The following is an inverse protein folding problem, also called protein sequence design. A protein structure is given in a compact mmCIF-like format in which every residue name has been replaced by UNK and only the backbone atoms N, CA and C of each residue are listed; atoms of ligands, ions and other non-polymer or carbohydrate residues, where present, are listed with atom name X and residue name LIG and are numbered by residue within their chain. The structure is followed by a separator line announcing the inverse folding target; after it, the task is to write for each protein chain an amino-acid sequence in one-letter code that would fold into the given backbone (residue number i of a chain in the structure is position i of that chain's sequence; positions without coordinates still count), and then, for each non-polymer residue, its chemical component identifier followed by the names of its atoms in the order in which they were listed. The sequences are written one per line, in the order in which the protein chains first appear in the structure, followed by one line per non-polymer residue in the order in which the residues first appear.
data_IF_047149068685
#
_entry.id   IF_047149068685
#
_cell.length_a   1.000
_cell.length_b   1.000
_cell.length_c   1.000
_cell.angle_alpha   90.00
_cell.angle_beta   90.00
_cell.angle_gamma   90.00
#
_symmetry.space_group_name_H-M   'P 1'
#
loop_
_entity.id
_entity.type
_entity.pdbx_description
1 polymer ?
#
# COMPACT_ATOMS: atom_id res chain seq x y z
N UNK A 1 8.97 -48.15 41.07
CA UNK A 1 7.31 -48.28 41.20
C UNK A 1 7.19 -47.53 42.39
N UNK A 2 5.98 -46.70 41.67
CA UNK A 2 5.66 -45.76 42.49
C UNK A 2 4.49 -45.83 41.83
N UNK A 3 3.38 -46.45 42.97
CA UNK A 3 1.98 -46.38 42.75
C UNK A 3 0.95 -45.42 43.17
N UNK A 4 0.83 -44.74 42.27
CA UNK A 4 -0.16 -43.28 42.69
C UNK A 4 -1.84 -43.33 42.32
N UNK A 5 -2.31 -43.75 43.32
CA UNK A 5 -3.61 -43.77 43.60
C UNK A 5 -4.18 -43.14 43.02
N UNK A 6 -5.59 -42.99 41.77
CA UNK A 6 -6.56 -42.02 41.39
C UNK A 6 -7.46 -41.91 42.48
N UNK A 7 -8.70 -40.49 42.49
CA UNK A 7 -9.65 -40.54 43.58
C UNK A 7 -10.67 -41.06 42.86
N UNK A 8 -11.91 -41.19 43.52
CA UNK A 8 -12.80 -41.66 42.79
C UNK A 8 -14.11 -40.65 42.05
N UNK A 9 -14.27 -41.45 41.02
CA UNK A 9 -15.68 -40.52 40.37
C UNK A 9 -16.63 -40.46 41.43
N UNK A 10 -17.44 -39.20 41.75
CA UNK A 10 -18.84 -39.63 42.45
C UNK A 10 -20.04 -39.38 41.10
N UNK A 11 -20.83 -40.36 40.88
CA UNK A 11 -22.43 -40.67 40.04
C UNK A 11 -23.20 -38.90 40.54
N UNK A 12 -23.53 -38.54 40.22
CA UNK A 12 -24.65 -37.52 40.71
C UNK A 12 -26.30 -37.62 39.57
N UNK A 13 -26.99 -38.99 39.89
CA UNK A 13 -28.37 -38.87 39.26
C UNK A 13 -29.01 -37.80 39.31
N UNK A 14 -29.78 -37.11 38.40
CA UNK A 14 -31.17 -36.82 38.27
C UNK A 14 -31.37 -35.36 38.19
N UNK A 15 -31.93 -34.34 37.54
CA UNK A 15 -32.91 -33.84 37.41
C UNK A 15 -33.20 -33.68 35.77
N UNK A 16 -34.82 -34.18 35.24
CA UNK A 16 -35.95 -33.36 34.55
C UNK A 16 -35.74 -32.84 33.27
N UNK A 17 -35.71 -33.55 32.50
CA UNK A 17 -35.99 -33.56 31.21
C UNK A 17 -37.24 -32.17 30.97
N UNK A 18 -37.12 -30.68 30.87
CA UNK A 18 -37.69 -30.04 30.18
C UNK A 18 -37.28 -29.85 28.73
N UNK A 19 -38.63 -30.06 28.39
CA UNK A 19 -38.78 -29.94 26.41
C UNK A 19 -38.76 -28.33 26.51
N UNK A 20 -37.65 -27.74 25.99
CA UNK A 20 -37.73 -26.61 25.01
C UNK A 20 -37.93 -26.62 24.00
N UNK A 21 -39.17 -26.50 23.03
CA UNK A 21 -39.21 -25.92 21.67
C UNK A 21 -38.58 -24.93 21.41
N UNK A 22 -37.43 -25.16 20.92
CA UNK A 22 -36.89 -23.96 19.84
C UNK A 22 -36.54 -24.66 18.50
N UNK A 23 -37.64 -23.88 17.79
CA UNK A 23 -37.67 -23.38 16.68
C UNK A 23 -36.88 -22.21 16.18
N UNK A 24 -35.76 -21.74 17.16
CA UNK A 24 -34.68 -20.85 16.89
C UNK A 24 -33.65 -21.37 15.75
N UNK A 25 -34.19 -20.87 14.40
CA UNK A 25 -33.12 -21.29 13.44
C UNK A 25 -32.17 -20.36 13.92
N UNK A 26 -30.95 -20.76 14.31
CA UNK A 26 -29.55 -20.05 14.25
C UNK A 26 -29.31 -18.95 12.78
N UNK A 27 -29.77 -17.79 12.89
CA UNK A 27 -29.01 -17.05 12.01
C UNK A 27 -27.88 -16.84 12.61
N UNK A 28 -27.18 -18.11 11.79
CA UNK A 28 -25.58 -17.93 12.07
C UNK A 28 -25.22 -16.46 11.49
N UNK A 29 -25.08 -15.43 12.52
CA UNK A 29 -24.36 -14.39 11.61
C UNK A 29 -22.44 -15.10 11.74
N UNK A 30 -22.79 -14.91 10.44
CA UNK A 30 -21.47 -15.12 9.62
C UNK A 30 -20.72 -13.77 10.03
N UNK A 31 -19.95 -13.81 11.16
CA UNK A 31 -19.03 -12.97 11.57
C UNK A 31 -18.20 -12.24 10.46
N UNK A 32 -17.91 -11.47 9.53
CA UNK A 32 -17.49 -10.82 8.41
C UNK A 32 -16.31 -11.04 9.26
N UNK A 33 -15.36 -12.07 8.41
CA UNK A 33 -14.00 -12.22 8.19
C UNK A 33 -13.35 -11.43 7.80
N UNK A 34 -12.30 -10.84 8.98
CA UNK A 34 -11.20 -10.27 8.82
C UNK A 34 -10.72 -9.81 7.39
N UNK A 35 -10.42 -8.42 6.85
CA UNK A 35 -10.35 -8.51 5.80
C UNK A 35 -8.78 -8.44 5.38
N UNK A 36 -7.69 -8.60 6.09
CA UNK A 36 -6.56 -9.62 6.29
C UNK A 36 -6.51 -11.08 6.39
N UNK A 37 -7.67 -11.43 6.74
CA UNK A 37 -7.28 -13.10 6.87
C UNK A 37 -7.86 -13.43 5.48
N UNK A 38 -8.82 -12.45 5.11
CA UNK A 38 -9.32 -12.88 3.94
C UNK A 38 -8.35 -12.93 2.69
N UNK A 39 -7.48 -12.30 2.85
CA UNK A 39 -6.27 -11.86 1.28
C UNK A 39 -5.45 -13.10 1.69
N UNK A 40 -4.81 -13.19 3.41
CA UNK A 40 -3.81 -14.34 3.50
C UNK A 40 -4.42 -16.14 3.03
N UNK A 41 -5.68 -16.37 2.96
CA UNK A 41 -6.38 -17.07 2.22
C UNK A 41 -6.19 -17.35 1.07
N UNK A 42 -6.86 -16.21 0.33
CA UNK A 42 -6.70 -15.84 -1.12
C UNK A 42 -4.67 -16.39 -1.54
N UNK A 43 -3.78 -15.87 -0.81
CA UNK A 43 -2.48 -16.01 -0.92
C UNK A 43 -1.95 -17.48 -0.90
N UNK A 44 -2.53 -18.57 0.04
CA UNK A 44 -2.91 -19.64 0.59
C UNK A 44 -3.28 -20.97 -0.57
N UNK A 45 -3.54 -19.75 -1.94
CA UNK A 45 -4.55 -20.74 -2.74
C UNK A 45 -2.83 -21.33 -3.90
N UNK A 46 -3.35 -22.29 -4.28
CA UNK A 46 -2.28 -22.85 -5.58
C UNK A 46 -2.22 -21.52 -6.68
N UNK A 47 -1.45 -21.72 -7.21
CA UNK A 47 -1.43 -20.40 -8.61
C UNK A 47 -2.41 -21.18 -9.32
N UNK A 48 -3.29 -21.91 -9.99
CA UNK A 48 -4.03 -21.84 -10.61
C UNK A 48 -5.24 -21.46 -9.74
N UNK A 49 -5.88 -21.36 -8.82
CA UNK A 49 -6.70 -21.79 -7.62
C UNK A 49 -6.95 -19.73 -7.68
N UNK A 50 -5.37 -19.49 -7.45
CA UNK A 50 -5.10 -17.98 -7.09
C UNK A 50 -5.23 -17.47 -8.40
N UNK A 51 -5.24 -17.16 -9.46
CA UNK A 51 -5.59 -16.70 -10.48
C UNK A 51 -6.93 -16.82 -10.99
N UNK A 52 -7.60 -17.92 -10.42
CA UNK A 52 -8.93 -17.91 -10.90
C UNK A 52 -9.82 -17.04 -9.70
N UNK A 53 -9.23 -16.97 -8.67
CA UNK A 53 -10.00 -16.21 -7.61
C UNK A 53 -9.97 -14.65 -7.70
N UNK A 54 -8.43 -14.37 -7.84
CA UNK A 54 -8.16 -13.12 -8.09
C UNK A 54 -8.94 -11.99 -8.50
N UNK A 55 -9.61 -12.11 -9.34
CA UNK A 55 -10.77 -10.89 -10.14
C UNK A 55 -11.95 -10.73 -9.00
N UNK A 56 -12.07 -11.61 -8.58
CA UNK A 56 -13.59 -11.82 -7.78
C UNK A 56 -13.34 -11.35 -6.46
N UNK A 57 -12.01 -11.70 -5.78
CA UNK A 57 -11.50 -11.11 -4.63
C UNK A 57 -11.66 -9.37 -4.89
N UNK A 58 -10.53 -9.09 -6.22
CA UNK A 58 -10.86 -7.45 -5.82
C UNK A 58 -12.09 -6.71 -6.50
N UNK A 59 -12.47 -7.13 -7.07
CA UNK A 59 -14.66 -7.09 -7.38
C UNK A 59 -15.33 -6.46 -6.18
N UNK A 60 -15.18 -7.93 -5.59
CA UNK A 60 -15.68 -7.93 -4.01
C UNK A 60 -15.44 -6.71 -3.09
N UNK A 61 -13.89 -6.81 -2.75
CA UNK A 61 -13.09 -5.86 -1.80
C UNK A 61 -13.56 -4.39 -2.07
N UNK A 62 -13.53 -4.01 -3.85
CA UNK A 62 -13.59 -2.59 -3.65
C UNK A 62 -14.77 -2.73 -4.08
N UNK A 63 -15.96 -3.26 -4.25
CA UNK A 63 -17.45 -2.72 -4.03
C UNK A 63 -18.28 -2.42 -2.55
N UNK A 64 -17.24 -3.32 -1.66
CA UNK A 64 -17.87 -3.53 -0.60
C UNK A 64 -16.93 -2.00 -0.17
N UNK A 65 -15.87 -1.78 -0.12
CA UNK A 65 -14.79 -0.28 0.39
C UNK A 65 -15.69 0.93 -0.37
N UNK A 66 -16.33 0.69 -1.66
CA UNK A 66 -16.88 1.82 -2.28
C UNK A 66 -18.00 2.20 -1.89
N UNK A 67 -18.94 1.41 -1.01
CA UNK A 67 -20.22 1.48 -0.15
C UNK A 67 -20.21 1.68 1.18
N UNK A 68 -19.32 1.35 1.85
CA UNK A 68 -18.91 1.37 2.97
C UNK A 68 -18.21 3.12 3.35
N UNK A 69 -16.89 3.24 2.59
CA UNK A 69 -16.36 4.33 2.52
C UNK A 69 -16.41 5.60 1.53
N UNK A 70 -16.63 7.05 2.47
CA UNK A 70 -17.12 7.99 1.74
C UNK A 70 -15.48 8.16 1.15
N UNK A 71 -15.25 7.89 -0.11
CA UNK A 71 -14.21 8.68 -1.00
C UNK A 71 -14.18 10.35 -1.21
N UNK A 72 -13.51 11.03 -1.03
CA UNK A 72 -13.97 12.13 -1.68
C UNK A 72 -14.05 12.63 -3.35
N UNK A 73 -14.51 13.71 -3.55
CA UNK A 73 -14.97 13.60 -4.61
C UNK A 73 -13.71 14.40 -5.15
N UNK A 74 -12.47 14.88 -5.11
CA UNK A 74 -11.70 14.96 -5.41
C UNK A 74 -10.33 15.59 -4.28
N UNK A 75 -9.12 14.50 -4.90
CA UNK A 75 -7.73 15.07 -4.45
C UNK A 75 -6.94 15.80 -5.40
N UNK A 76 -6.35 16.63 -4.42
CA UNK A 76 -5.59 17.61 -4.84
C UNK A 76 -3.99 17.65 -3.84
N UNK A 77 -3.44 18.78 -4.25
CA UNK A 77 -1.96 18.75 -3.47
C UNK A 77 -2.22 19.48 -1.76
N UNK A 78 -3.32 20.15 -1.27
CA UNK A 78 -3.68 20.65 -0.47
C UNK A 78 -4.78 20.09 0.64
N UNK A 79 -5.17 19.14 -0.06
CA UNK A 79 -6.27 17.90 0.51
C UNK A 79 -5.95 17.49 1.57
N UNK A 80 -6.90 17.24 2.70
CA UNK A 80 -6.47 16.93 3.94
C UNK A 80 -6.18 15.21 3.85
N UNK A 81 -5.33 14.46 4.52
CA UNK A 81 -4.61 13.35 4.66
C UNK A 81 -6.63 11.70 4.20
N UNK A 82 -6.45 11.26 3.18
CA UNK A 82 -7.73 10.32 3.36
C UNK A 82 -7.53 8.73 4.18
N UNK A 83 -8.33 8.13 4.65
CA UNK A 83 -8.40 7.14 4.73
C UNK A 83 -9.25 6.00 4.05
N UNK A 84 -10.04 6.69 3.26
CA UNK A 84 -11.02 6.12 2.29
C UNK A 84 -10.78 5.82 1.39
N UNK A 85 -11.10 4.30 0.32
CA UNK A 85 -10.79 4.03 -0.56
C UNK A 85 -11.19 4.97 -2.04
N UNK A 86 -10.28 4.93 -2.58
CA UNK A 86 -10.28 6.08 -3.74
C UNK A 86 -10.81 5.44 -5.00
N UNK A 87 -12.24 5.95 -5.26
CA UNK A 87 -12.60 5.13 -6.30
C UNK A 87 -12.72 5.96 -7.82
N UNK A 88 -13.03 5.25 -8.80
CA UNK A 88 -12.54 5.36 -10.02
C UNK A 88 -13.62 6.89 -10.64
N UNK A 89 -14.55 7.09 -10.01
CA UNK A 89 -15.02 8.66 -10.26
C UNK A 89 -14.32 9.41 -9.22
N UNK A 90 -13.58 9.19 -8.43
CA UNK A 90 -12.92 10.29 -7.36
C UNK A 90 -11.66 11.27 -8.35
N UNK A 91 -11.79 12.37 -8.44
CA UNK A 91 -10.72 13.48 -9.88
C UNK A 91 -9.96 13.75 -8.65
N UNK A 92 -8.09 13.11 -9.26
CA UNK A 92 -7.17 13.33 -8.41
C UNK A 92 -6.84 14.30 -9.61
N UNK A 93 -5.96 15.56 -9.02
CA UNK A 93 -5.25 16.44 -9.32
C UNK A 93 -3.95 17.11 -9.03
N UNK A 94 -2.87 16.80 -9.89
CA UNK A 94 -1.13 16.68 -8.85
C UNK A 94 -1.28 18.37 -8.83
N UNK A 95 -1.72 19.52 -9.20
CA UNK A 95 -1.70 20.84 -8.70
C UNK A 95 -2.66 21.25 -9.29
N UNK A 96 -3.38 22.96 -9.17
CA UNK A 96 -3.97 23.88 -9.44
C UNK A 96 -4.13 23.68 -11.31
N UNK A 97 -2.59 23.60 -11.66
CA UNK A 97 -3.04 24.06 -13.45
C UNK A 97 -2.85 22.19 -13.82
N UNK A 98 -2.91 21.38 -13.47
CA UNK A 98 -2.89 20.50 -13.95
C UNK A 98 -4.31 19.20 -14.15
N UNK A 99 -4.41 18.72 -15.36
CA UNK A 99 -5.29 18.00 -15.65
C UNK A 99 -5.59 16.81 -14.84
N UNK A 100 -6.82 16.64 -14.28
CA UNK A 100 -7.83 15.45 -12.98
C UNK A 100 -7.76 14.05 -14.06
N UNK A 101 -7.27 13.07 -13.36
CA UNK A 101 -6.88 11.79 -13.21
C UNK A 101 -7.51 10.63 -12.43
N UNK A 102 -8.02 9.59 -13.11
CA UNK A 102 -8.92 8.70 -12.47
C UNK A 102 -8.05 7.10 -11.95
N UNK A 103 -8.67 6.98 -10.81
CA UNK A 103 -7.85 5.30 -10.01
C UNK A 103 -9.08 4.64 -10.80
N UNK A 104 -8.80 3.66 -12.09
CA UNK A 104 -9.75 3.67 -12.70
C UNK A 104 -9.43 1.67 -13.74
N UNK A 105 -8.44 1.89 -13.37
CA UNK A 105 -7.94 0.42 -14.06
C UNK A 105 -7.50 -0.82 -13.09
N UNK A 106 -8.87 -1.59 -12.96
CA UNK A 106 -8.37 -2.91 -12.07
C UNK A 106 -7.30 -3.65 -12.12
N UNK A 107 -6.68 -3.68 -13.52
CA UNK A 107 -5.28 -4.58 -13.61
C UNK A 107 -3.89 -3.83 -12.94
N UNK A 108 -3.97 -2.44 -12.37
CA UNK A 108 -3.09 -2.34 -11.34
C UNK A 108 -3.02 -2.83 -10.25
N UNK A 109 -4.40 -2.82 -10.06
CA UNK A 109 -4.47 -3.90 -8.20
C UNK A 109 -4.09 -5.42 -8.56
N UNK A 110 -4.52 -6.02 -9.33
CA UNK A 110 -4.07 -6.89 -9.76
C UNK A 110 -2.81 -7.52 -9.94
N UNK A 111 -1.97 -6.50 -10.58
CA UNK A 111 -0.64 -6.51 -10.77
C UNK A 111 0.02 -6.53 -9.42
N UNK A 112 -0.53 -4.93 -8.50
CA UNK A 112 0.32 -5.20 -7.65
C UNK A 112 0.28 -6.59 -6.06
N UNK A 113 -1.27 -6.84 -6.16
CA UNK A 113 -1.58 -8.25 -5.60
C UNK A 113 -0.33 -9.47 -5.77
N UNK A 114 -0.48 -9.58 -6.87
CA UNK A 114 0.47 -10.94 -7.54
C UNK A 114 1.56 -10.47 -7.13
N UNK A 115 2.30 -9.43 -7.40
CA UNK A 115 3.68 -9.40 -6.70
C UNK A 115 3.77 -9.13 -5.21
N UNK A 116 2.90 -8.92 -4.36
CA UNK A 116 2.68 -9.41 -2.89
C UNK A 116 2.35 -10.87 -2.49
N UNK A 117 1.66 -11.80 -3.42
CA UNK A 117 1.51 -13.08 -2.92
C UNK A 117 2.70 -13.57 -3.25
N UNK A 118 3.64 -13.26 -4.19
CA UNK A 118 4.90 -13.62 -4.20
C UNK A 118 5.99 -13.45 -3.34
N UNK A 119 5.53 -11.99 -2.51
CA UNK A 119 6.54 -12.05 -1.44
C UNK A 119 6.43 -12.24 -0.85
N UNK A 120 4.70 -12.53 -0.49
CA UNK A 120 4.19 -13.37 0.71
C UNK A 120 4.95 -14.69 0.54
N UNK A 121 4.53 -15.02 -0.24
CA UNK A 121 5.19 -16.78 -0.55
C UNK A 121 6.77 -17.09 0.15
N UNK A 122 7.60 -16.25 -0.21
CA UNK A 122 9.22 -16.16 -0.08
C UNK A 122 9.42 -15.81 1.44
N UNK A 123 8.55 -14.82 1.85
CA UNK A 123 8.69 -14.96 3.43
C UNK A 123 7.88 -15.80 4.11
N UNK A 124 7.18 -16.72 3.87
CA UNK A 124 6.49 -18.00 4.72
C UNK A 124 8.02 -18.85 4.47
N UNK A 125 8.49 -19.09 3.43
CA UNK A 125 9.38 -19.84 3.19
C UNK A 125 10.25 -19.45 4.25
N UNK A 126 10.89 -18.23 4.28
CA UNK A 126 12.11 -17.81 5.47
C UNK A 126 11.57 -18.30 6.59
N UNK A 127 10.22 -18.24 6.82
CA UNK A 127 9.73 -19.00 8.36
C UNK A 127 9.04 -17.91 9.07
N UNK A 128 8.89 -17.08 8.49
CA UNK A 128 8.27 -15.33 9.17
C UNK A 128 6.34 -15.90 9.56
N UNK A 129 6.28 -15.58 10.34
CA UNK A 129 4.76 -15.79 11.14
C UNK A 129 3.72 -15.47 9.64
N UNK A 130 2.85 -15.61 9.43
CA UNK A 130 1.59 -15.02 8.39
C UNK A 130 1.26 -14.06 8.62
N UNK A 131 1.27 -13.33 9.58
CA UNK A 131 0.46 -12.03 9.65
C UNK A 131 1.77 -10.63 9.36
N UNK A 132 3.34 -11.12 10.12
CA UNK A 132 4.32 -10.51 9.79
C UNK A 132 4.59 -10.77 8.38
N UNK A 133 4.87 -12.09 7.55
CA UNK A 133 4.74 -12.03 6.36
C UNK A 133 4.14 -11.02 5.36
N UNK A 134 2.84 -11.26 5.81
CA UNK A 134 1.66 -10.38 5.13
C UNK A 134 2.09 -9.05 5.21
N UNK A 135 2.24 -8.30 6.06
CA UNK A 135 2.60 -7.12 6.21
C UNK A 135 3.94 -6.47 5.59
N UNK A 136 4.87 -7.30 5.43
CA UNK A 136 6.55 -7.49 4.58
C UNK A 136 5.85 -7.50 3.35
N UNK A 137 5.24 -8.45 2.67
CA UNK A 137 5.00 -8.62 0.99
C UNK A 137 4.54 -7.38 0.61
N UNK A 138 3.15 -6.75 1.74
CA UNK A 138 2.58 -5.50 1.22
C UNK A 138 3.11 -4.95 0.94
N UNK A 139 4.81 -4.18 1.59
CA UNK A 139 5.21 -3.09 1.22
C UNK A 139 5.73 -3.73 -0.07
N UNK A 140 6.92 -4.42 -0.12
CA UNK A 140 8.07 -5.14 -1.05
C UNK A 140 6.50 -5.45 -2.24
N UNK A 141 5.62 -6.37 -2.29
CA UNK A 141 4.90 -6.53 -3.47
C UNK A 141 4.35 -5.30 -4.59
N UNK A 142 3.66 -4.39 -3.26
CA UNK A 142 2.97 -3.72 -3.93
C UNK A 142 3.86 -2.24 -4.59
N UNK A 143 5.53 -2.37 -4.14
CA UNK A 143 6.64 -1.27 -4.70
C UNK A 143 6.65 -2.02 -6.00
N UNK A 144 7.55 -3.30 -5.82
CA UNK A 144 7.78 -3.77 -7.23
C UNK A 144 6.32 -3.85 -8.46
N UNK A 145 5.15 -4.02 -8.01
CA UNK A 145 4.10 -4.01 -8.51
C UNK A 145 3.90 -3.10 -9.42
N UNK A 146 3.70 -2.11 -8.87
CA UNK A 146 3.72 -0.53 -9.18
C UNK A 146 4.95 -0.19 -9.83
N UNK A 147 5.99 -0.97 -9.84
CA UNK A 147 6.72 -0.31 -10.83
C UNK A 147 6.38 -1.52 -12.06
N UNK A 148 6.32 -2.45 -12.20
CA UNK A 148 5.84 -3.35 -13.04
C UNK A 148 4.66 -2.51 -13.68
N UNK A 149 3.74 -2.19 -13.30
CA UNK A 149 2.43 -1.94 -14.01
C UNK A 149 2.75 -0.17 -14.67
N UNK A 150 3.28 0.68 -14.12
CA UNK A 150 3.73 1.75 -14.61
C UNK A 150 4.93 1.41 -15.41
N UNK A 151 5.84 0.77 -15.15
CA UNK A 151 6.79 0.24 -16.63
C UNK A 151 8.48 0.96 -15.60
N UNK A 152 8.25 2.03 -14.53
CA UNK A 152 9.33 2.13 -13.51
C UNK A 152 9.27 2.57 -12.22
N UNK A 153 10.70 2.77 -12.45
CA UNK A 153 10.73 2.94 -10.38
C UNK A 153 10.04 4.45 -9.77
N UNK A 154 10.57 5.22 -10.64
CA UNK A 154 10.12 6.75 -10.67
C UNK A 154 9.36 7.71 -11.91
N UNK A 155 8.79 8.47 -11.98
CA UNK A 155 8.25 9.03 -12.94
C UNK A 155 9.33 9.75 -13.51
N UNK A 156 8.97 9.71 -15.17
CA UNK A 156 10.06 10.38 -15.78
C UNK A 156 8.76 11.71 -16.08
N UNK A 157 9.97 12.50 -14.90
CA UNK A 157 9.20 14.08 -15.06
C UNK A 157 9.71 14.93 -16.22
N UNK A 158 10.18 14.80 -17.51
CA UNK A 158 10.96 15.27 -18.21
C UNK A 158 9.88 15.06 -19.50
N UNK A 159 9.55 13.61 -19.46
CA UNK A 159 8.78 13.44 -20.83
C UNK A 159 7.34 13.80 -19.62
N UNK A 160 6.57 13.85 -18.40
CA UNK A 160 5.60 14.58 -18.27
C UNK A 160 5.44 15.88 -18.28
N UNK A 161 6.63 16.95 -18.11
CA UNK A 161 6.75 17.73 -18.11
C UNK A 161 6.29 18.37 -20.26
N UNK A 162 6.71 17.86 -21.05
CA UNK A 162 6.31 17.36 -22.64
C UNK A 162 4.97 17.21 -22.53
N UNK A 163 4.31 16.24 -22.10
CA UNK A 163 2.51 15.71 -22.28
C UNK A 163 1.80 17.19 -21.70
N UNK A 164 2.78 17.60 -21.02
CA UNK A 164 1.53 19.04 -20.17
C UNK A 164 1.82 20.37 -20.71
N UNK A 165 3.05 20.49 -21.08
CA UNK A 165 3.46 21.50 -21.98
C UNK A 165 2.72 21.76 -23.03
N UNK A 166 2.20 20.57 -23.75
CA UNK A 166 0.76 20.67 -25.45
C UNK A 166 0.22 21.14 -24.62
N UNK A 167 -0.68 20.77 -22.91
CA UNK A 167 -1.80 21.15 -22.25
C UNK A 167 -1.89 22.91 -22.26
N UNK A 168 -0.68 23.78 -22.26
CA UNK A 168 -0.45 25.01 -22.18
C UNK A 168 -0.80 25.76 -23.35
N UNK A 169 -1.27 25.06 -24.21
CA UNK A 169 -1.35 25.79 -25.89
C UNK A 169 -2.81 26.65 -25.09
N UNK A 170 -3.37 28.11 -25.83
CA UNK A 170 -4.71 28.64 -25.84
C UNK A 170 -5.84 28.31 -26.24
N UNK A 171 -6.22 26.94 -26.43
CA UNK A 171 -6.84 26.16 -26.71
C UNK A 171 -7.40 24.88 -26.60
N UNK A 172 -6.95 24.02 -25.33
CA UNK A 172 -6.95 22.50 -24.51
C UNK A 172 -8.38 22.24 -25.40
N UNK A 173 -8.48 21.38 -26.09
CA UNK A 173 -9.67 20.45 -26.49
C UNK A 173 -10.27 20.00 -24.40
N UNK A 174 -11.65 20.22 -24.83
CA UNK A 174 -12.03 19.35 -23.67
C UNK A 174 -11.90 17.63 -23.78
N UNK A 175 -10.39 17.28 -23.02
CA UNK A 175 -10.12 16.17 -23.31
C UNK A 175 -10.87 16.14 -21.43
N UNK A 176 -11.73 14.97 -21.50
CA UNK A 176 -12.18 14.45 -20.23
C UNK A 176 -10.66 13.61 -19.43
N UNK A 177 -10.86 13.87 -18.31
CA UNK A 177 -9.56 13.37 -17.51
C UNK A 177 -8.57 12.02 -18.09
N UNK A 178 -7.37 12.10 -17.44
CA UNK A 178 -6.55 11.11 -17.65
C UNK A 178 -6.81 9.78 -17.13
N UNK A 179 -7.15 8.70 -17.75
CA UNK A 179 -7.27 7.28 -16.77
C UNK A 179 -5.52 6.97 -16.82
N UNK A 180 -5.32 6.48 -15.37
CA UNK A 180 -4.33 6.04 -14.81
C UNK A 180 -3.56 5.09 -15.76
N UNK A 181 -3.93 4.17 -16.27
CA UNK A 181 -3.86 3.11 -17.18
C UNK A 181 -2.56 3.79 -18.55
N UNK A 182 -2.88 4.99 -18.89
CA UNK A 182 -2.06 5.78 -20.09
C UNK A 182 -1.33 6.51 -19.27
N UNK A 183 -1.23 6.81 -17.69
CA UNK A 183 0.35 7.67 -17.45
C UNK A 183 1.46 6.77 -17.56
N UNK A 184 1.50 5.33 -17.48
CA UNK A 184 2.54 4.54 -17.73
C UNK A 184 4.25 4.94 -16.90
N UNK A 185 5.38 5.60 -17.34
CA UNK A 185 6.56 5.66 -16.99
C UNK A 185 6.42 7.39 -16.18
N UNK A 186 5.58 8.32 -16.81
CA UNK A 186 4.75 9.46 -16.48
C UNK A 186 4.13 9.83 -15.25
N UNK A 187 4.02 8.58 -14.58
CA UNK A 187 3.52 8.58 -13.15
C UNK A 187 4.29 8.81 -12.37
N UNK A 188 4.00 9.77 -11.16
CA UNK A 188 4.47 10.31 -10.15
C UNK A 188 3.89 10.16 -8.68
N UNK A 189 4.27 10.90 -7.81
CA UNK A 189 3.91 10.64 -6.06
C UNK A 189 2.12 10.13 -6.16
N UNK A 190 1.37 11.04 -6.68
CA UNK A 190 -0.31 10.87 -5.97
C UNK A 190 -0.76 10.07 -7.28
N UNK A 191 0.17 9.50 -8.44
CA UNK A 191 -0.75 8.25 -9.21
C UNK A 191 -0.42 6.93 -8.51
N UNK A 192 1.45 7.21 -7.89
CA UNK A 192 1.79 5.95 -7.72
C UNK A 192 1.08 5.39 -6.57
N UNK A 193 1.41 6.53 -5.43
CA UNK A 193 0.59 6.53 -3.91
C UNK A 193 -0.40 5.88 -3.90
N UNK A 194 -1.51 7.13 -5.04
CA UNK A 194 -3.26 6.36 -4.94
C UNK A 194 -3.40 4.99 -5.59
N UNK A 195 -2.70 4.17 -6.62
CA UNK A 195 -3.16 2.71 -7.15
C UNK A 195 -2.57 1.86 -5.66
N UNK A 196 -1.03 2.38 -4.76
CA UNK A 196 -0.73 1.54 -3.90
C UNK A 196 -1.68 1.68 -2.66
N UNK A 197 -2.39 3.06 -2.51
CA UNK A 197 -3.51 3.03 -1.21
C UNK A 197 -4.46 1.95 -1.66
N UNK A 198 -5.33 2.05 -2.77
CA UNK A 198 -6.07 1.47 -3.04
C UNK A 198 -5.65 -0.34 -3.15
N UNK A 199 -4.75 -0.43 -3.45
CA UNK A 199 -4.35 -2.27 -3.30
C UNK A 199 -4.10 -2.35 -2.08
N UNK A 200 -3.44 -1.27 -1.10
CA UNK A 200 -3.41 -2.20 0.75
C UNK A 200 -4.69 -2.22 0.87
N UNK A 201 -5.81 -1.18 0.60
CA UNK A 201 -7.34 -1.36 1.06
C UNK A 201 -7.85 -2.49 0.88
N UNK A 202 -7.37 -2.82 -0.57
CA UNK A 202 -8.52 -4.13 -1.08
C UNK A 202 -8.32 -5.16 -0.09
N UNK A 203 -6.20 -5.24 -0.03
CA UNK A 203 -6.33 -6.35 1.11
C UNK A 203 -6.24 -6.30 2.35
N UNK A 204 -6.84 -5.30 2.63
CA UNK A 204 -7.58 -4.94 4.50
C UNK A 204 -6.53 -4.17 4.94
N UNK A 205 -5.49 -3.71 4.35
CA UNK A 205 -4.51 -2.81 5.71
C UNK A 205 -5.11 -1.60 5.47
N UNK A 206 -5.85 -0.77 6.74
CA UNK A 206 -6.28 0.10 7.16
C UNK A 206 -4.50 0.99 6.87
N UNK A 207 -4.75 1.68 5.53
CA UNK A 207 -3.70 2.22 4.93
C UNK A 207 -4.95 4.24 4.60
N UNK A 208 -3.78 5.16 5.10
CA UNK A 208 -4.19 6.76 4.84
C UNK A 208 -3.11 7.12 3.87
N UNK A 209 -4.03 7.89 2.20
CA UNK A 209 -3.15 8.60 1.78
C UNK A 209 -2.69 10.26 2.46
N UNK A 210 -1.49 10.49 2.87
CA UNK A 210 -1.28 11.46 3.13
C UNK A 210 -0.66 12.42 2.35
N UNK A 211 -1.15 13.54 1.92
CA UNK A 211 -0.63 14.68 0.94
C UNK A 211 0.28 15.99 2.07
N UNK A 212 1.47 15.82 1.94
CA UNK A 212 2.26 16.95 2.58
C UNK A 212 2.96 17.59 1.63
N UNK A 213 4.03 18.04 2.46
CA UNK A 213 5.26 18.76 1.92
C UNK A 213 6.80 17.87 1.80
N UNK A 214 7.47 17.87 0.68
CA UNK A 214 8.52 16.87 0.75
C UNK A 214 9.73 18.46 0.38
N UNK A 215 10.75 18.51 1.66
CA UNK A 215 11.59 19.21 1.21
C UNK A 215 12.57 18.85 0.71
N UNK A 216 13.60 18.84 -0.04
CA UNK A 216 14.37 18.98 -0.77
C UNK A 216 15.54 19.80 -0.70
N UNK A 217 16.38 19.42 0.05
CA UNK A 217 18.10 20.57 0.12
C UNK A 217 18.99 20.21 -1.67
N UNK A 218 18.71 21.34 -2.62
CA UNK A 218 18.99 21.50 -3.75
C UNK A 218 20.78 21.53 -3.36
N UNK A 219 21.60 21.42 -4.55
CA UNK A 219 23.03 21.68 -4.52
C UNK A 219 23.18 22.81 -3.96
N UNK A 220 22.62 24.29 -4.17
CA UNK A 220 22.62 25.27 -4.23
C UNK A 220 22.04 25.94 -2.41
N UNK A 221 21.92 24.77 -1.59
CA UNK A 221 21.50 24.59 -0.48
C UNK A 221 19.77 25.38 -0.29
N UNK A 222 19.29 25.71 -1.42
CA UNK A 222 18.10 26.77 -1.27
C UNK A 222 17.19 25.62 -1.14
N UNK A 223 15.83 25.42 -0.17
CA UNK A 223 15.14 24.42 -0.20
C UNK A 223 14.06 24.67 -0.96
N UNK A 224 13.34 23.84 -1.38
CA UNK A 224 12.43 23.85 -2.60
C UNK A 224 11.59 22.83 -1.86
N UNK A 225 10.68 23.19 -1.39
CA UNK A 225 8.99 22.68 -1.30
C UNK A 225 8.65 21.82 -2.25
N UNK A 226 8.02 21.11 -2.43
CA UNK A 226 7.03 20.20 -3.28
C UNK A 226 6.14 19.22 -2.76
N UNK A 227 4.50 19.57 -3.26
CA UNK A 227 3.63 18.79 -2.34
C UNK A 227 4.09 17.17 -3.09
N UNK A 228 4.24 17.00 -1.97
CA UNK A 228 4.45 15.20 -2.25
C UNK A 228 3.23 14.43 -1.26
N UNK A 229 2.86 13.28 -1.71
CA UNK A 229 2.06 12.55 -1.55
C UNK A 229 2.34 11.13 -1.33
N UNK A 230 2.20 10.23 -0.18
CA UNK A 230 2.62 9.51 0.53
C UNK A 230 1.95 8.15 1.50
N UNK A 231 2.16 7.40 1.71
CA UNK A 231 1.10 6.45 2.64
C UNK A 231 1.55 5.83 3.36
N UNK A 232 0.55 6.49 4.65
CA UNK A 232 0.98 5.84 6.22
C UNK A 232 0.08 4.61 6.33
N UNK A 233 0.53 3.76 7.22
CA UNK A 233 -0.37 2.47 8.18
C UNK A 233 0.02 1.80 9.37
N UNK A 234 -0.71 1.15 10.18
CA UNK A 234 0.06 0.38 11.12
C UNK A 234 0.58 -0.59 11.13
N UNK A 235 1.51 -1.21 10.86
CA UNK A 235 2.25 -2.19 11.18
C UNK A 235 1.43 -3.40 12.11
N UNK A 236 1.98 -4.30 12.41
CA UNK A 236 1.41 -5.81 12.77
C UNK A 236 1.54 -5.85 14.62
N UNK A 237 2.28 -4.56 14.74
CA UNK A 237 3.05 -3.99 16.44
C UNK A 237 1.91 -3.31 16.48
N UNK A 238 1.27 -2.28 15.93
CA UNK A 238 0.68 -1.26 15.92
C UNK A 238 1.51 0.32 16.17
N UNK A 239 2.49 0.02 15.16
CA UNK A 239 3.72 1.25 14.57
C UNK A 239 2.83 1.95 13.89
N UNK A 240 3.28 3.25 13.37
CA UNK A 240 2.72 4.27 12.45
C UNK A 240 4.31 3.94 11.53
N UNK A 241 3.72 3.40 10.40
CA UNK A 241 4.76 3.56 9.44
C UNK A 241 4.07 4.79 8.12
N UNK A 242 5.22 5.19 8.09
CA UNK A 242 5.59 6.09 6.68
C UNK A 242 6.08 4.91 5.46
N UNK A 243 5.40 5.15 3.72
CA UNK A 243 5.74 4.25 3.03
C UNK A 243 5.29 5.18 2.09
N UNK A 244 6.61 5.94 1.14
CA UNK A 244 6.48 6.10 -0.41
C UNK A 244 7.31 5.59 -1.09
N UNK A 245 6.18 4.97 -2.15
CA UNK A 245 6.15 4.18 -3.14
C UNK A 245 6.85 4.94 -4.69
N UNK A 246 6.96 6.61 -4.32
CA UNK A 246 7.35 7.25 -5.10
C UNK A 246 9.13 7.78 -5.33
N UNK A 247 9.58 7.36 -4.23
CA UNK A 247 11.22 7.64 -3.28
C UNK A 247 12.08 6.30 -3.15
N UNK A 248 11.83 5.63 -4.07
CA UNK A 248 12.87 4.18 -3.25
C UNK A 248 14.53 4.65 -2.93
N UNK A 249 14.84 3.85 -2.19
CA UNK A 249 16.40 3.67 -1.91
C UNK A 249 17.03 3.29 -2.96
N UNK A 250 17.84 3.99 -3.52
CA UNK A 250 19.12 3.34 -4.43
C UNK A 250 19.82 2.72 -4.11
N UNK A 251 19.71 1.86 -4.41
CA UNK A 251 21.23 0.47 -4.22
C UNK A 251 22.53 0.61 -5.56
N UNK A 252 23.60 1.59 -5.28
CA UNK A 252 24.44 1.29 -6.02
C UNK A 252 25.42 0.79 -6.29
N UNK A 253 26.81 0.65 -6.75
CA UNK A 253 28.20 0.08 -7.46
C UNK A 253 28.96 1.01 -6.75
N UNK A 254 30.51 0.75 -7.06
CA UNK A 254 31.44 1.64 -6.91
C UNK A 254 31.36 2.11 -8.15
N UNK A 255 30.98 1.90 -9.45
CA UNK A 255 31.00 2.86 -10.12
C UNK A 255 29.84 3.59 -10.42
N UNK A 256 29.07 3.70 -9.40
CA UNK A 256 27.66 4.87 -9.12
C UNK A 256 26.69 4.28 -9.66
N UNK A 257 26.55 3.02 -10.38
CA UNK A 257 25.53 2.52 -11.45
C UNK A 257 24.47 2.15 -10.06
N UNK A 258 23.54 2.15 -10.75
CA UNK A 258 22.29 1.85 -9.63
C UNK A 258 21.94 -0.09 -10.08
N UNK A 259 22.10 -0.98 -9.25
CA UNK A 259 21.99 -2.08 -9.38
C UNK A 259 21.17 -3.13 -8.78
N UNK A 260 20.19 -2.42 -7.65
CA UNK A 260 18.93 -2.46 -6.99
C UNK A 260 18.31 -1.30 -6.43
N UNK A 261 16.86 -1.25 -6.31
CA UNK A 261 16.30 -0.86 -5.48
C UNK A 261 15.31 -1.28 -4.30
N UNK A 262 15.14 -0.44 -3.14
CA UNK A 262 14.27 -1.10 -2.26
C UNK A 262 13.21 0.12 -2.13
N UNK A 263 11.64 -0.14 -1.44
CA UNK A 263 10.74 0.16 -0.70
C UNK A 263 11.46 1.30 0.10
N UNK A 264 11.23 2.64 0.33
CA UNK A 264 11.38 3.09 1.22
C UNK A 264 10.46 3.26 2.60
N UNK A 265 10.78 2.99 3.75
CA UNK A 265 9.67 3.03 4.85
C UNK A 265 10.63 3.45 6.05
N UNK A 266 9.60 4.46 6.86
CA UNK A 266 10.02 4.83 7.95
C UNK A 266 9.40 4.45 9.30
N UNK A 267 9.64 4.44 10.34
CA UNK A 267 8.60 4.18 11.52
C UNK A 267 8.22 5.75 11.80
N UNK A 268 6.95 6.19 11.81
CA UNK A 268 6.90 7.47 12.82
C UNK A 268 6.29 7.59 14.12
N UNK A 269 7.06 8.48 14.95
CA UNK A 269 6.83 8.08 16.17
C UNK A 269 5.49 9.33 16.70
N UNK A 270 4.77 8.95 17.59
CA UNK A 270 3.46 9.24 18.52
C UNK A 270 3.55 10.87 18.21
N UNK A 271 2.79 11.15 17.76
CA UNK A 271 2.35 12.63 17.68
C UNK A 271 3.25 13.62 16.60
N UNK A 272 4.56 13.37 15.97
CA UNK A 272 4.68 13.75 15.21
C UNK A 272 3.88 14.61 14.13
N UNK A 273 3.99 15.55 14.11
CA UNK A 273 3.93 16.33 12.69
C UNK A 273 4.51 16.78 11.56
N UNK A 274 6.01 16.09 11.41
CA UNK A 274 6.86 16.14 10.80
C UNK A 274 7.87 15.08 10.51
N UNK A 275 7.78 14.27 9.54
CA UNK A 275 8.92 13.16 9.86
C UNK A 275 10.00 13.78 9.05
N UNK A 276 11.68 14.11 9.23
CA UNK A 276 12.77 14.25 8.62
C UNK A 276 13.78 12.76 8.18
N UNK A 277 13.35 12.59 7.60
CA UNK A 277 14.58 11.77 7.26
C UNK A 277 15.27 11.87 6.13
N UNK A 278 16.73 11.25 6.75
CA UNK A 278 17.69 11.35 5.74
C UNK A 278 17.52 10.29 4.35
N UNK A 279 16.97 10.78 3.32
CA UNK A 279 16.99 9.50 1.91
C UNK A 279 18.05 8.84 1.88
N UNK A 280 18.08 7.25 2.29
CA UNK A 280 19.56 6.62 1.96
C UNK A 280 19.63 6.43 0.83
N UNK A 281 21.33 6.37 0.06
CA UNK A 281 21.80 6.00 -0.85
C UNK A 281 22.69 4.59 -0.25
N UNK A 282 22.26 3.44 -0.79
CA UNK A 282 23.09 2.26 -0.33
C UNK A 282 24.30 2.32 -1.38
N UNK A 283 25.69 2.39 -1.39
CA UNK A 283 26.54 1.64 -1.96
C UNK A 283 27.13 0.54 -1.79
N UNK A 284 26.97 -0.77 -2.42
CA UNK A 284 27.95 -1.79 -2.29
C UNK A 284 29.60 -1.63 -3.08
N UNK A 285 30.14 -1.92 -1.76
CA UNK A 285 31.70 -2.09 -1.60
C UNK A 285 32.19 -3.74 -2.50
N UNK A 286 33.34 -2.99 -3.09
CA UNK A 286 33.36 -4.75 -4.62
C UNK A 286 33.99 -5.72 -3.04
N UNK A 287 33.94 -5.50 -1.75
CA UNK A 287 34.15 -6.32 -0.83
C UNK A 287 32.69 -7.04 -0.49
N UNK A 288 31.70 -6.87 -0.76
CA UNK A 288 29.92 -6.99 -0.92
C UNK A 288 29.40 -6.39 0.47
N UNK A 289 30.13 -5.38 1.33
CA UNK A 289 29.78 -4.90 1.95
C UNK A 289 28.81 -3.46 2.01
N UNK A 290 28.31 -3.04 2.18
CA UNK A 290 27.03 -1.71 2.21
C UNK A 290 27.49 -0.30 3.26
N UNK A 291 27.85 0.70 2.41
CA UNK A 291 28.02 1.80 3.01
C UNK A 291 26.82 2.86 2.42
N UNK A 292 26.29 2.57 3.61
CA UNK A 292 24.65 3.93 3.47
C UNK A 292 25.22 5.54 3.56
N UNK A 293 24.92 6.57 2.85
CA UNK A 293 25.10 8.09 2.75
C UNK A 293 23.71 8.41 2.29
N UNK A 294 23.53 9.94 3.31
CA UNK A 294 22.01 10.65 2.77
C UNK A 294 22.62 11.12 1.70
N UNK A 295 21.59 11.40 0.80
CA UNK A 295 21.11 11.86 -0.43
C UNK A 295 21.15 13.73 0.19
N UNK A 296 20.02 13.22 0.46
CA UNK A 296 19.44 15.07 1.08
C UNK A 296 18.45 14.47 2.25
N UNK A 297 17.68 15.72 2.82
CA UNK A 297 17.20 15.42 3.84
C UNK A 297 15.95 15.19 3.34
N UNK A 298 14.80 14.78 3.61
CA UNK A 298 12.83 14.14 3.52
C UNK A 298 12.79 14.99 4.72
N UNK A 299 11.64 16.45 4.54
CA UNK A 299 11.43 16.46 5.75
C UNK A 299 9.39 16.14 4.86
N UNK A 300 8.82 15.34 5.58
CA UNK A 300 7.60 14.74 5.47
C UNK A 300 6.62 15.73 6.34
N UNK A 301 6.00 16.90 5.66
CA UNK A 301 4.64 17.44 6.76
C UNK A 301 3.36 16.46 6.22
N UNK A 302 2.88 16.25 7.89
CA UNK A 302 1.32 15.68 7.64
C UNK A 302 0.56 17.18 7.65
N UNK A 303 -0.50 17.11 6.57
CA UNK A 303 -1.77 18.10 6.76
C UNK A 303 -2.96 17.69 7.65
#
# INVERSE_FOLDING_TARGET
MNDIVQPPITDVQGLSTVGVDITNNPEIEMKEKNPIDEAIELFSLGDSDFEEALPGFIEKRASVLTKEEHSPDTIKNDSEATGSFISSDTKMIRNDFDKEFYLDDPTAYATLIRFTRSSYDKFIHKGLPPIRAFYQATINGTYHGQASYFGSYYGDLNALVSMTGDFLNDDPPEIDGTHIANLKKVAVCMERSGVVHNALKILGVDSRLEVGSLYKENADRQPTTEAHVFITFNNPQGERVLYDPANPIRIIDSGGNVVAMQPFTVKIIDGAKEVNVPIPTKTKAEDGSFHTTSTFNAVYEFN
#
